data_IF_998371732731
#
_entry.id   IF_998371732731
#
_cell.length_a   1.000
_cell.length_b   1.000
_cell.length_c   1.000
_cell.angle_alpha   90.00
_cell.angle_beta   90.00
_cell.angle_gamma   90.00
#
_symmetry.space_group_name_H-M   'P 1'
#
loop_
_entity.id
_entity.type
_entity.pdbx_description
1 polymer ?
#
# COMPACT_ATOMS: atom_id res chain seq x y z
N UNK A 1 28.73 28.06 9.54
CA UNK A 1 27.36 27.31 9.71
C UNK A 1 26.12 27.16 8.21
N UNK A 2 26.42 25.70 7.82
CA UNK A 2 25.66 24.80 6.84
C UNK A 2 24.51 24.65 7.02
N UNK A 3 23.96 25.14 6.49
CA UNK A 3 22.14 24.50 6.11
C UNK A 3 22.03 23.47 5.96
N UNK A 4 21.51 22.69 6.71
CA UNK A 4 21.43 20.77 6.45
C UNK A 4 20.62 20.57 4.93
N UNK A 5 21.09 19.68 4.14
CA UNK A 5 19.73 19.88 2.90
C UNK A 5 18.35 19.29 2.97
N UNK A 6 17.61 19.87 2.12
CA UNK A 6 15.90 19.39 2.60
C UNK A 6 16.29 18.19 2.28
N UNK A 7 15.46 16.87 3.35
CA UNK A 7 15.09 16.04 2.56
C UNK A 7 13.58 16.41 2.44
N UNK A 8 13.10 16.32 1.23
CA UNK A 8 11.73 16.44 0.42
C UNK A 8 11.23 15.51 1.55
N UNK A 9 10.35 15.72 3.13
CA UNK A 9 9.44 14.94 3.22
C UNK A 9 8.15 15.52 2.59
N UNK A 10 7.66 15.14 1.89
CA UNK A 10 6.02 15.49 0.55
C UNK A 10 5.10 15.57 1.65
N UNK A 11 5.31 16.65 2.51
CA UNK A 11 3.93 17.55 3.27
C UNK A 11 3.48 18.24 1.87
N UNK A 12 2.24 17.80 1.49
CA UNK A 12 1.14 18.64 0.88
C UNK A 12 0.96 19.82 1.72
N UNK A 13 1.62 20.83 1.77
CA UNK A 13 1.24 22.01 1.91
C UNK A 13 0.05 22.71 1.73
N UNK A 14 -0.61 22.51 2.20
CA UNK A 14 -2.18 23.33 2.02
C UNK A 14 -1.94 24.89 1.72
N UNK A 15 -2.13 25.37 0.47
CA UNK A 15 -2.41 26.42 -0.19
C UNK A 15 -4.45 26.44 -0.46
N UNK A 16 -4.84 27.59 0.73
CA UNK A 16 -6.06 28.14 0.93
C UNK A 16 -6.16 28.66 -0.77
N UNK A 17 -6.83 28.62 -1.94
CA UNK A 17 -7.16 29.13 -2.70
C UNK A 17 -8.36 29.39 -2.77
N UNK A 18 -8.93 30.40 -3.11
CA UNK A 18 -10.11 30.98 -3.32
C UNK A 18 -10.56 30.60 -4.66
N UNK A 19 -12.24 30.65 -5.16
CA UNK A 19 -12.82 29.81 -6.42
C UNK A 19 -12.07 30.38 -7.23
N UNK A 20 -10.98 29.47 -8.42
CA UNK A 20 -11.16 29.70 -9.56
C UNK A 20 -11.95 29.00 -10.10
N UNK A 21 -12.21 29.47 -11.27
CA UNK A 21 -13.09 28.91 -12.65
C UNK A 21 -12.02 27.63 -13.14
N UNK A 22 -13.16 26.53 -12.00
CA UNK A 22 -12.58 25.12 -12.72
C UNK A 22 -12.06 24.87 -14.08
N UNK A 23 -11.38 24.53 -14.66
CA UNK A 23 -10.19 24.35 -15.83
C UNK A 23 -10.77 22.69 -15.30
N UNK A 24 -11.41 22.29 -16.38
CA UNK A 24 -11.54 20.67 -15.92
C UNK A 24 -10.30 19.81 -15.70
N UNK A 25 -10.20 20.02 -14.31
CA UNK A 25 -9.08 18.75 -14.02
C UNK A 25 -9.08 16.92 -14.22
N UNK A 26 -8.47 16.74 -15.32
CA UNK A 26 -8.75 15.53 -15.09
C UNK A 26 -9.20 14.64 -14.28
N UNK A 27 -10.24 13.53 -14.02
CA UNK A 27 -10.33 12.81 -13.40
C UNK A 27 -9.56 11.63 -13.05
N UNK A 28 -8.65 11.57 -11.20
CA UNK A 28 -7.94 10.53 -11.22
C UNK A 28 -7.76 9.39 -12.15
N UNK A 29 -9.20 8.82 -12.51
CA UNK A 29 -9.46 7.79 -13.20
C UNK A 29 -8.75 7.69 -14.72
N UNK A 30 -8.97 9.32 -15.01
CA UNK A 30 -8.30 9.57 -16.51
C UNK A 30 -6.56 9.32 -16.59
N UNK A 31 -6.24 10.03 -15.42
CA UNK A 31 -4.98 9.78 -15.19
C UNK A 31 -4.30 8.58 -14.75
N UNK A 32 -5.20 7.70 -14.27
CA UNK A 32 -4.74 6.19 -14.25
C UNK A 32 -4.92 5.46 -15.45
N UNK A 33 -5.65 6.22 -16.59
CA UNK A 33 -5.35 5.26 -17.60
C UNK A 33 -4.15 5.65 -18.14
N UNK A 34 -4.11 6.80 -18.47
CA UNK A 34 -2.82 7.10 -18.91
C UNK A 34 -2.03 6.95 -18.61
N UNK A 35 -1.29 6.51 -17.16
CA UNK A 35 -0.26 5.64 -16.84
C UNK A 35 -0.34 4.37 -17.10
N UNK A 36 -1.34 3.65 -16.93
CA UNK A 36 -1.72 2.14 -17.31
C UNK A 36 -1.13 1.99 -18.72
N UNK A 37 -1.42 2.90 -19.82
CA UNK A 37 -1.30 2.93 -20.92
C UNK A 37 1.21 3.27 -21.02
N UNK A 38 1.35 3.97 -20.21
CA UNK A 38 2.39 4.35 -20.08
C UNK A 38 3.57 2.53 -19.80
N UNK A 39 2.64 2.42 -18.41
CA UNK A 39 2.91 1.11 -17.74
C UNK A 39 3.19 -0.01 -18.47
N UNK A 40 2.20 -0.13 -19.14
CA UNK A 40 1.77 -1.82 -19.98
C UNK A 40 2.99 -2.18 -21.20
N UNK A 41 3.43 -1.31 -21.97
CA UNK A 41 5.30 -1.71 -22.27
C UNK A 41 5.67 -2.26 -21.59
N UNK A 42 5.83 -2.33 -20.38
CA UNK A 42 7.29 -2.28 -19.33
C UNK A 42 6.93 -4.19 -18.77
N UNK A 43 5.80 -4.47 -18.66
CA UNK A 43 4.96 -5.94 -18.08
C UNK A 43 5.05 -6.83 -19.53
N UNK A 44 4.90 -8.08 -19.12
CA UNK A 44 5.21 -9.32 -19.80
C UNK A 44 3.75 -10.63 -19.48
N UNK A 45 3.49 -10.65 -18.19
CA UNK A 45 2.24 -11.32 -17.53
C UNK A 45 1.72 -10.82 -17.82
N UNK A 46 0.45 -12.31 -17.94
CA UNK A 46 -1.14 -11.90 -18.30
C UNK A 46 -1.78 -10.93 -17.09
N UNK A 47 -1.08 -11.59 -15.75
CA UNK A 47 -1.47 -10.99 -14.41
C UNK A 47 -1.73 -9.55 -14.74
N UNK A 48 -0.12 -8.69 -15.34
CA UNK A 48 -0.17 -7.60 -14.80
C UNK A 48 -0.93 -6.99 -16.19
N UNK A 49 -1.19 -7.47 -16.87
CA UNK A 49 -2.21 -7.12 -18.51
C UNK A 49 -3.56 -6.43 -17.90
N UNK A 50 -3.96 -7.48 -17.45
CA UNK A 50 -5.43 -7.53 -17.05
C UNK A 50 -5.28 -6.54 -15.52
N UNK A 51 -4.95 -6.31 -14.96
CA UNK A 51 -4.61 -5.18 -13.77
C UNK A 51 -4.44 -4.29 -14.31
N UNK A 52 -3.87 -3.79 -15.07
CA UNK A 52 -3.81 -2.67 -16.00
C UNK A 52 -5.27 -2.36 -17.24
N UNK A 53 -6.01 -3.23 -17.62
CA UNK A 53 -6.87 -3.16 -17.98
C UNK A 53 -8.17 -3.06 -17.16
N UNK A 54 -8.03 -3.00 -16.05
CA UNK A 54 -9.25 -2.85 -15.37
C UNK A 54 -9.16 -1.44 -14.64
N UNK A 55 -8.35 -0.52 -15.21
CA UNK A 55 -8.22 1.35 -14.71
C UNK A 55 -9.37 1.32 -15.26
N UNK A 56 -9.97 1.54 -16.58
CA UNK A 56 -11.37 2.05 -17.17
C UNK A 56 -12.64 1.39 -16.43
N UNK A 57 -12.42 0.78 -15.40
CA UNK A 57 -13.80 0.20 -14.66
C UNK A 57 -13.79 0.81 -13.57
N UNK A 58 -13.00 1.46 -12.82
CA UNK A 58 -13.13 2.28 -11.82
C UNK A 58 -13.99 3.44 -11.92
N UNK A 59 -14.69 3.36 -10.34
CA UNK A 59 -15.47 4.55 -10.60
C UNK A 59 -15.15 5.81 -10.33
N UNK A 60 -15.83 6.76 -11.20
CA UNK A 60 -15.87 8.24 -10.30
C UNK A 60 -15.67 8.57 -8.88
N UNK A 61 -15.07 8.84 -8.23
CA UNK A 61 -15.55 9.24 -6.63
C UNK A 61 -15.60 10.52 -6.00
N UNK A 62 -16.76 11.18 -5.65
CA UNK A 62 -16.90 12.49 -5.36
C UNK A 62 -15.96 12.51 -4.24
N UNK A 63 -14.93 13.88 -3.83
CA UNK A 63 -14.91 14.65 -2.56
C UNK A 63 -15.56 13.86 -0.93
N UNK A 64 -14.68 13.34 -0.37
CA UNK A 64 -15.72 12.97 0.74
C UNK A 64 -15.13 13.98 2.30
N UNK A 65 -16.09 14.35 2.99
CA UNK A 65 -15.21 14.75 4.22
C UNK A 65 -15.34 14.03 5.56
N UNK A 66 -13.91 13.35 5.91
CA UNK A 66 -13.86 12.89 7.35
C UNK A 66 -13.62 13.49 8.31
N UNK A 67 -13.82 13.50 9.73
CA UNK A 67 -13.43 14.21 10.63
C UNK A 67 -12.28 13.09 11.52
N UNK A 68 -11.58 13.66 12.58
CA UNK A 68 -10.19 13.12 13.41
C UNK A 68 -10.01 13.74 14.52
N UNK A 69 -10.22 12.84 15.33
CA UNK A 69 -9.50 13.41 16.47
C UNK A 69 -8.12 13.92 16.34
N UNK A 70 -7.70 14.91 17.33
CA UNK A 70 -6.43 15.95 17.44
C UNK A 70 -5.66 14.65 17.90
N UNK A 71 -5.45 13.65 18.19
CA UNK A 71 -4.44 12.22 19.15
C UNK A 71 -4.66 11.13 17.13
N UNK A 72 -5.34 11.69 16.45
CA UNK A 72 -5.13 10.62 15.67
C UNK A 72 -5.41 9.12 15.55
N UNK A 73 -6.25 9.10 17.05
CA UNK A 73 -6.54 7.89 17.24
C UNK A 73 -8.02 7.09 16.90
N UNK A 74 -8.77 8.06 16.43
CA UNK A 74 -9.96 7.72 15.44
C UNK A 74 -10.67 8.69 14.41
N UNK A 75 -11.51 8.32 14.03
CA UNK A 75 -11.98 8.80 12.80
C UNK A 75 -13.40 8.25 12.23
N UNK A 76 -14.19 9.17 11.73
CA UNK A 76 -15.02 9.07 11.77
C UNK A 76 -16.00 9.70 10.08
N UNK A 77 -16.73 8.93 9.47
CA UNK A 77 -17.36 9.42 7.98
C UNK A 77 -18.01 10.91 8.53
N UNK A 78 -19.01 11.08 7.39
CA UNK A 78 -19.66 12.60 7.89
C UNK A 78 -20.60 11.87 8.33
N UNK A 79 -21.48 11.16 8.26
CA UNK A 79 -22.88 10.81 8.46
C UNK A 79 -22.89 10.70 9.63
N UNK A 80 -21.28 9.48 10.54
CA UNK A 80 -21.09 9.02 11.67
C UNK A 80 -20.65 10.34 13.02
N UNK A 81 -20.24 11.09 12.12
CA UNK A 81 -20.16 12.47 12.83
C UNK A 81 -20.76 13.35 13.22
N UNK A 82 -21.96 13.48 12.85
CA UNK A 82 -23.24 14.15 12.30
C UNK A 82 -23.99 13.60 13.92
N UNK A 83 -23.86 12.33 14.06
CA UNK A 83 -24.30 11.40 15.03
C UNK A 83 -23.99 11.26 17.09
N UNK A 84 -22.65 12.19 16.70
CA UNK A 84 -21.88 12.38 18.00
C UNK A 84 -22.60 13.73 18.75
N UNK A 85 -21.94 13.96 20.18
CA UNK A 85 -22.90 14.73 20.39
C UNK A 85 -21.81 15.97 19.99
N UNK A 86 -22.58 17.48 20.06
CA UNK A 86 -22.09 18.74 20.06
C UNK A 86 -20.41 18.60 20.27
N UNK A 87 -20.77 18.52 21.93
CA UNK A 87 -19.35 19.18 22.60
C UNK A 87 -18.18 18.24 22.12
N UNK A 88 -18.36 16.62 21.39
CA UNK A 88 -17.29 15.78 20.88
C UNK A 88 -17.00 16.41 19.67
N UNK A 89 -18.15 16.56 18.54
CA UNK A 89 -17.85 17.14 17.06
C UNK A 89 -17.24 18.29 17.13
N UNK A 90 -17.56 19.37 18.01
CA UNK A 90 -16.52 20.81 18.40
C UNK A 90 -15.35 20.27 17.95
N UNK A 91 -14.45 19.22 18.68
CA UNK A 91 -13.13 19.19 18.97
C UNK A 91 -12.78 18.53 17.65
N UNK A 92 -13.34 18.08 16.60
CA UNK A 92 -12.75 16.96 15.97
C UNK A 92 -12.25 18.07 14.54
N UNK A 93 -11.39 17.57 13.73
CA UNK A 93 -11.01 18.49 12.57
C UNK A 93 -11.22 17.43 11.75
N UNK A 94 -11.87 18.70 10.16
CA UNK A 94 -12.66 17.93 9.14
C UNK A 94 -11.01 17.68 8.07
N UNK A 95 -11.74 16.57 7.25
CA UNK A 95 -10.19 16.75 6.02
C UNK A 95 -11.25 16.29 5.31
N UNK A 96 -11.32 17.05 3.99
CA UNK A 96 -11.94 16.38 3.15
C UNK A 96 -11.00 16.22 1.74
N UNK A 97 -11.40 15.01 1.51
CA UNK A 97 -10.41 13.54 0.55
C UNK A 97 -11.02 13.49 -0.81
N UNK A 98 -9.83 13.86 -1.63
CA UNK A 98 -10.76 14.14 -3.06
C UNK A 98 -10.50 12.04 -3.74
N UNK A 99 -10.61 11.82 -5.30
CA UNK A 99 -10.32 11.19 -6.08
C UNK A 99 -9.24 10.44 -5.82
N UNK A 100 -7.96 11.56 -5.97
CA UNK A 100 -7.08 11.29 -5.92
C UNK A 100 -6.65 10.31 -4.73
N UNK A 101 -6.80 10.76 -3.44
CA UNK A 101 -6.75 10.33 -2.17
C UNK A 101 -7.30 9.34 -1.94
N UNK A 102 -8.52 8.63 -2.68
CA UNK A 102 -9.70 7.75 -2.17
C UNK A 102 -8.78 6.57 -3.35
N UNK A 103 -7.81 6.73 -4.45
CA UNK A 103 -7.44 5.64 -5.13
C UNK A 103 -5.93 5.38 -4.94
N UNK A 104 -5.51 6.30 -4.81
CA UNK A 104 -3.51 6.52 -4.75
C UNK A 104 -3.31 5.94 -3.24
N UNK A 105 -2.18 5.55 -3.28
CA UNK A 105 -1.58 4.70 -2.24
C UNK A 105 -0.88 5.70 -1.33
N UNK A 106 -0.44 5.63 -0.29
CA UNK A 106 0.36 6.42 0.79
C UNK A 106 1.66 7.43 -0.20
N UNK A 107 2.38 6.36 -1.56
CA UNK A 107 3.26 6.74 -2.11
C UNK A 107 2.88 6.90 -3.13
N UNK A 108 1.61 7.19 -3.70
CA UNK A 108 1.50 7.83 -5.55
C UNK A 108 0.16 6.21 -5.81
N UNK A 109 0.31 6.61 -7.23
CA UNK A 109 -0.67 5.41 -7.62
C UNK A 109 -0.70 3.76 -7.30
N UNK A 110 -1.88 3.52 -7.73
CA UNK A 110 -1.98 2.19 -7.11
C UNK A 110 -1.46 1.80 -8.44
N UNK A 111 -1.13 1.64 -9.53
CA UNK A 111 -0.27 1.21 -10.64
C UNK A 111 0.75 0.44 -10.29
N UNK A 112 1.60 0.81 -9.45
CA UNK A 112 2.86 0.78 -8.70
C UNK A 112 2.88 -0.09 -8.05
N UNK A 113 2.03 -1.67 -7.84
CA UNK A 113 1.50 -2.53 -7.47
C UNK A 113 2.12 -3.54 -8.82
N UNK A 114 2.09 -2.83 -10.31
CA UNK A 114 2.23 -3.46 -10.95
C UNK A 114 3.68 -4.65 -11.03
N UNK A 115 4.77 -3.77 -10.40
CA UNK A 115 6.12 -4.48 -10.71
C UNK A 115 5.78 -5.73 -9.75
N UNK A 116 5.45 -5.37 -8.52
CA UNK A 116 4.98 -6.86 -7.83
C UNK A 116 4.31 -7.71 -8.33
N UNK A 117 2.85 -7.51 -8.88
CA UNK A 117 2.32 -8.68 -9.41
C UNK A 117 3.60 -9.01 -10.64
N UNK A 118 3.74 -8.46 -11.30
CA UNK A 118 4.83 -8.79 -12.40
C UNK A 118 5.81 -9.98 -11.91
N UNK A 119 6.41 -9.86 -10.59
CA UNK A 119 7.09 -10.78 -10.02
C UNK A 119 6.46 -12.36 -9.23
N UNK A 120 4.86 -11.99 -9.29
CA UNK A 120 4.33 -12.59 -8.99
C UNK A 120 3.56 -13.95 -10.53
N UNK A 121 3.55 -12.87 -10.65
CA UNK A 121 3.01 -13.17 -12.51
C UNK A 121 4.42 -14.62 -13.35
N UNK A 122 5.79 -13.74 -12.87
CA UNK A 122 6.54 -14.29 -13.49
C UNK A 122 6.78 -15.81 -12.29
N UNK A 123 6.30 -15.88 -11.40
CA UNK A 123 6.66 -17.13 -10.30
C UNK A 123 5.80 -18.17 -10.89
N UNK A 124 4.32 -17.83 -11.63
CA UNK A 124 3.44 -18.88 -12.38
C UNK A 124 2.08 -18.59 -12.03
N UNK A 125 1.67 -17.25 -11.28
CA UNK A 125 0.63 -16.73 -10.97
C UNK A 125 -0.09 -15.77 -12.34
N UNK A 126 -1.31 -16.83 -13.04
CA UNK A 126 -1.11 -16.48 -14.63
C UNK A 126 -2.48 -15.48 -14.54
N UNK A 127 -3.21 -15.42 -13.25
CA UNK A 127 -4.96 -14.41 -12.80
C UNK A 127 -5.14 -14.67 -11.19
N UNK A 128 -5.86 -13.63 -10.95
CA UNK A 128 -6.07 -13.44 -9.54
C UNK A 128 -7.34 -13.98 -9.47
N UNK A 129 -8.47 -14.25 -10.66
CA UNK A 129 -9.62 -14.94 -10.53
C UNK A 129 -9.76 -15.87 -10.00
N UNK A 130 -10.70 -15.82 -8.62
CA UNK A 130 -11.32 -16.89 -7.74
C UNK A 130 -9.86 -16.79 -6.78
N UNK A 131 -8.90 -16.10 -6.88
CA UNK A 131 -8.29 -16.12 -5.46
C UNK A 131 -8.47 -15.05 -4.30
N UNK A 132 -8.03 -15.63 -3.43
CA UNK A 132 -8.05 -14.20 -2.11
C UNK A 132 -6.81 -13.89 -1.77
N UNK A 133 -6.86 -12.53 -1.88
CA UNK A 133 -5.77 -11.95 -1.70
C UNK A 133 -5.47 -11.24 -0.40
N UNK A 134 -4.86 -10.89 0.38
CA UNK A 134 -4.52 -10.40 1.59
C UNK A 134 -3.45 -9.03 0.91
N UNK A 135 -3.77 -7.91 1.62
CA UNK A 135 -2.60 -6.90 1.02
C UNK A 135 -2.05 -6.36 2.28
N UNK A 136 -1.12 -6.30 3.53
CA UNK A 136 -0.99 -5.76 4.46
C UNK A 136 0.16 -4.58 4.73
N UNK A 137 -0.63 -3.16 5.07
CA UNK A 137 -0.51 -2.03 5.44
C UNK A 137 -0.80 -1.77 3.67
N UNK A 138 -1.97 -1.74 3.16
CA UNK A 138 -2.79 -1.41 1.93
C UNK A 138 -2.52 0.07 1.87
N UNK A 139 -3.07 0.83 2.76
CA UNK A 139 -2.68 2.04 2.89
C UNK A 139 -4.86 2.02 2.24
N UNK A 140 -4.74 2.76 1.34
CA UNK A 140 -5.74 2.71 0.15
C UNK A 140 -5.91 1.59 -0.34
N UNK A 141 -7.44 1.49 -1.13
CA UNK A 141 -8.13 0.51 -1.68
C UNK A 141 -8.27 -0.12 -3.18
N UNK A 142 -7.08 1.35 -3.80
CA UNK A 142 -7.22 1.01 -5.37
C UNK A 142 -6.73 0.17 -6.12
N UNK A 143 -5.42 -0.14 -5.46
CA UNK A 143 -5.08 -1.63 -6.05
C UNK A 143 -5.88 -2.69 -5.74
N UNK A 144 -6.50 -2.90 -4.68
CA UNK A 144 -7.57 -3.85 -4.52
C UNK A 144 -9.21 -4.03 -5.10
N UNK A 145 -9.24 -2.89 -5.74
CA UNK A 145 -10.45 -2.51 -6.13
C UNK A 145 -9.83 -3.14 -7.89
N UNK A 146 -9.06 -3.16 -8.46
CA UNK A 146 -7.88 -3.52 -9.65
C UNK A 146 -8.50 -4.92 -9.49
N UNK A 147 -7.40 -5.53 -8.41
CA UNK A 147 -7.72 -6.99 -8.28
C UNK A 147 -9.23 -7.59 -8.19
N UNK A 148 -9.65 -7.35 -7.57
CA UNK A 148 -11.56 -7.68 -7.42
C UNK A 148 -11.86 -7.30 -8.78
N UNK A 149 -12.05 -6.26 -9.80
CA UNK A 149 -12.40 -6.17 -10.74
C UNK A 149 -11.78 -7.11 -12.02
N UNK A 150 -10.75 -8.25 -11.44
CA UNK A 150 -10.64 -9.40 -12.33
C UNK A 150 -10.67 -10.23 -11.59
N UNK A 151 -11.96 -10.29 -10.63
CA UNK A 151 -12.05 -11.46 -9.98
C UNK A 151 -11.66 -12.21 -8.81
N UNK A 152 -10.52 -11.11 -8.10
CA UNK A 152 -10.19 -11.48 -6.71
C UNK A 152 -11.36 -11.40 -5.66
N UNK A 153 -11.11 -11.83 -4.29
CA UNK A 153 -11.56 -11.61 -3.32
C UNK A 153 -10.64 -11.25 -2.37
N UNK A 154 -10.30 -9.95 -2.15
CA UNK A 154 -9.22 -8.90 -1.78
C UNK A 154 -9.61 -8.57 -0.15
N UNK A 155 -9.15 -7.95 0.68
CA UNK A 155 -9.01 -8.02 1.86
C UNK A 155 -7.71 -7.18 2.25
N UNK A 156 -8.13 -5.53 2.79
CA UNK A 156 -6.85 -4.57 2.52
C UNK A 156 -7.04 -4.74 4.46
N UNK A 157 -5.90 -4.59 4.77
CA UNK A 157 -4.73 -4.80 6.63
C UNK A 157 -4.24 -3.56 6.35
N UNK A 158 -4.97 -3.17 7.07
CA UNK A 158 -4.58 -1.40 8.04
C UNK A 158 -4.97 -1.44 9.49
N UNK A 159 -3.77 -0.47 9.77
CA UNK A 159 -4.21 0.16 11.48
C UNK A 159 -5.00 1.39 11.37
N UNK A 160 -4.82 2.56 10.54
CA UNK A 160 -5.26 3.66 10.30
C UNK A 160 -6.74 3.41 10.34
N UNK A 161 -7.85 4.63 11.39
CA UNK A 161 -8.77 4.03 11.03
C UNK A 161 -9.25 5.14 10.30
N UNK A 162 -8.80 6.00 9.76
CA UNK A 162 -8.99 7.09 8.56
C UNK A 162 -9.35 6.60 7.62
N UNK A 163 -9.17 5.24 6.84
CA UNK A 163 -9.51 4.47 5.91
C UNK A 163 -10.77 3.76 5.84
N UNK A 164 -11.04 3.57 7.35
CA UNK A 164 -12.70 2.83 7.87
C UNK A 164 -13.84 3.99 7.94
N UNK A 165 -13.28 4.97 7.94
CA UNK A 165 -14.26 5.90 8.02
C UNK A 165 -14.19 6.70 6.49
N UNK A 166 -13.03 6.86 5.22
CA UNK A 166 -13.25 6.97 4.40
C UNK A 166 -13.86 6.14 3.14
N UNK A 167 -14.16 5.03 3.14
CA UNK A 167 -14.75 3.51 3.06
C UNK A 167 -16.30 3.35 3.42
N UNK A 168 -16.26 3.91 4.16
CA UNK A 168 -17.37 3.57 4.84
C UNK A 168 -19.14 4.23 4.31
N UNK A 169 -18.74 4.45 2.68
CA UNK A 169 -20.15 4.43 2.04
C UNK A 169 -20.33 3.08 1.37
N UNK A 170 -21.66 3.11 0.94
CA UNK A 170 -22.20 1.89 0.40
C UNK A 170 -21.35 1.56 -1.01
N UNK A 171 -21.01 0.79 -1.72
CA UNK A 171 -20.44 0.20 -2.57
C UNK A 171 -18.56 0.55 -2.44
N UNK A 172 -18.32 1.05 -1.47
CA UNK A 172 -16.70 0.99 -0.92
C UNK A 172 -16.26 -0.47 -0.88
N UNK A 173 -16.91 -0.68 -0.47
CA UNK A 173 -16.54 -2.18 0.32
C UNK A 173 -17.55 -3.45 -0.37
N UNK A 174 -17.47 -4.60 -0.68
CA UNK A 174 -18.06 -5.79 -1.10
C UNK A 174 -18.12 -5.48 -2.58
N UNK A 175 -18.99 -6.29 -3.64
CA UNK A 175 -18.88 -6.74 -4.54
C UNK A 175 -18.20 -5.91 -5.61
N UNK A 176 -17.18 -5.79 -6.13
CA UNK A 176 -16.52 -5.28 -6.67
C UNK A 176 -16.41 -6.09 -8.70
N UNK A 177 -17.01 -5.40 -9.18
CA UNK A 177 -16.48 -6.37 -10.54
C UNK A 177 -17.43 -7.67 -10.30
N UNK A 178 -16.51 -9.08 -10.54
CA UNK A 178 -16.41 -10.40 -10.56
C UNK A 178 -15.57 -10.88 -9.17
N UNK A 179 -15.59 -9.83 -8.33
CA UNK A 179 -14.75 -9.59 -7.56
C UNK A 179 -15.16 -9.17 -6.21
N UNK A 180 -14.53 -9.20 -5.38
CA UNK A 180 -14.85 -8.53 -4.08
C UNK A 180 -13.76 -7.21 -3.46
N UNK A 181 -14.04 -6.49 -2.76
CA UNK A 181 -13.02 -6.10 -1.45
C UNK A 181 -13.54 -5.76 -0.43
N UNK A 182 -12.77 -5.90 0.94
CA UNK A 182 -12.92 -5.37 2.56
C UNK A 182 -11.55 -4.76 3.08
N UNK A 183 -12.02 -4.71 4.10
CA UNK A 183 -10.78 -3.67 4.71
C UNK A 183 -11.23 -4.07 6.17
N UNK A 184 -9.96 -4.49 6.63
CA UNK A 184 -9.94 -5.08 7.91
C UNK A 184 -8.88 -4.24 9.03
N UNK A 185 -9.40 -3.50 9.41
CA UNK A 185 -9.02 -1.92 10.25
C UNK A 185 -8.34 -2.27 11.62
N UNK A 186 -7.31 -2.58 11.50
CA UNK A 186 -6.33 -3.44 13.31
C UNK A 186 -5.49 -3.71 13.17
N UNK A 187 -4.49 -4.43 14.16
CA UNK A 187 -3.17 -4.82 14.25
C UNK A 187 -3.45 -6.18 14.17
N UNK A 188 -3.35 -6.65 12.98
CA UNK A 188 -3.31 -8.37 12.28
C UNK A 188 -1.59 -8.67 12.64
N UNK A 189 -1.14 -9.49 12.89
CA UNK A 189 -2.29 -10.70 13.35
C UNK A 189 -2.51 -10.81 15.38
N UNK A 190 -2.02 -10.01 15.60
CA UNK A 190 -2.15 -9.85 17.11
C UNK A 190 -3.51 -9.93 17.72
N UNK A 191 -4.60 -9.35 17.14
CA UNK A 191 -6.29 -9.12 18.08
C UNK A 191 -6.73 -10.21 16.90
N UNK A 192 -7.33 -11.03 17.92
CA UNK A 192 -8.78 -12.29 17.35
C UNK A 192 -9.34 -11.75 16.47
N UNK A 193 -9.98 -10.51 16.39
CA UNK A 193 -10.97 -10.19 15.39
C UNK A 193 -10.34 -9.89 14.33
N UNK A 194 -9.16 -9.11 14.03
CA UNK A 194 -8.23 -9.54 12.85
C UNK A 194 -7.75 -10.22 12.33
N UNK A 195 -7.76 -11.42 13.10
CA UNK A 195 -6.86 -12.60 12.32
C UNK A 195 -8.78 -13.08 11.77
N UNK A 196 -10.07 -13.29 12.42
CA UNK A 196 -10.82 -14.06 12.10
C UNK A 196 -11.35 -12.88 11.23
N UNK A 197 -11.32 -11.77 10.72
CA UNK A 197 -11.64 -10.81 9.80
C UNK A 197 -11.19 -11.03 8.31
N UNK A 198 -9.65 -11.31 8.63
CA UNK A 198 -8.74 -11.71 6.95
C UNK A 198 -9.15 -13.30 6.98
N UNK A 199 -8.84 -14.12 8.13
CA UNK A 199 -9.26 -15.87 8.03
C UNK A 199 -8.35 -16.08 7.45
N UNK A 200 -8.74 -17.75 6.86
CA UNK A 200 -7.70 -18.71 6.22
C UNK A 200 -7.80 -18.70 4.88
N UNK A 201 -6.98 -19.46 4.17
CA UNK A 201 -7.44 -20.16 2.63
C UNK A 201 -6.51 -18.91 2.01
N UNK A 202 -5.67 -17.88 2.19
CA UNK A 202 -5.16 -16.81 1.19
C UNK A 202 -4.45 -17.92 0.53
N UNK A 203 -4.72 -17.17 -1.19
CA UNK A 203 -3.74 -17.53 -2.14
C UNK A 203 -2.36 -16.86 -2.60
N UNK A 204 -2.77 -15.83 -1.85
CA UNK A 204 -1.83 -14.84 -1.69
C UNK A 204 -2.07 -13.74 -0.48
N UNK A 205 -0.63 -13.35 -0.36
CA UNK A 205 -0.32 -12.10 0.67
C UNK A 205 0.86 -11.18 0.03
N UNK A 206 0.26 -10.07 0.25
CA UNK A 206 1.22 -8.95 -0.39
C UNK A 206 1.38 -7.96 0.91
N UNK A 207 2.59 -7.78 0.72
CA UNK A 207 3.24 -6.41 1.41
C UNK A 207 3.90 -5.36 0.65
N UNK A 208 3.82 -4.18 0.47
CA UNK A 208 4.43 -3.18 -0.72
C UNK A 208 4.66 -1.90 0.69
N UNK A 209 5.83 -1.92 0.61
CA UNK A 209 6.62 -0.40 1.88
C UNK A 209 6.27 -0.65 3.08
N UNK A 210 5.63 -1.30 3.66
CA UNK A 210 5.50 -2.04 5.14
C UNK A 210 6.14 -2.61 5.91
N UNK A 211 6.17 -4.15 5.55
CA UNK A 211 7.23 -5.28 5.72
C UNK A 211 8.66 -4.72 5.69
N UNK A 212 9.39 -3.42 6.22
CA UNK A 212 10.65 -3.15 5.58
C UNK A 212 11.63 -3.31 7.09
N UNK A 213 12.86 -3.87 6.96
CA UNK A 213 13.96 -4.44 7.75
C UNK A 213 14.34 -2.81 9.00
N UNK A 214 14.12 -1.51 8.53
CA UNK A 214 14.53 -0.58 9.04
C UNK A 214 13.12 -0.13 9.98
N UNK A 215 11.91 -0.38 9.32
CA UNK A 215 10.52 -0.32 10.17
C UNK A 215 10.45 -0.94 10.99
N UNK A 216 10.99 -2.09 11.44
CA UNK A 216 10.52 -3.18 12.22
C UNK A 216 12.01 -3.17 13.32
N UNK A 217 13.25 -3.47 12.19
CA UNK A 217 14.46 -3.55 13.29
C UNK A 217 15.17 -2.53 12.68
N UNK A 218 15.28 -0.84 13.20
CA UNK A 218 15.94 0.32 12.28
C UNK A 218 17.29 -0.24 13.12
N UNK A 219 18.32 -0.16 12.47
CA UNK A 219 19.76 -0.18 12.71
C UNK A 219 20.29 0.93 14.27
N UNK A 220 19.39 2.18 13.85
CA UNK A 220 19.57 3.31 14.83
C UNK A 220 18.50 3.52 16.04
N UNK A 221 18.45 4.35 16.87
CA UNK A 221 17.06 4.78 17.35
C UNK A 221 15.98 5.65 16.54
N UNK A 222 14.87 5.66 16.51
CA UNK A 222 14.02 6.31 15.55
C UNK A 222 13.07 6.94 16.40
N UNK A 223 12.39 7.55 15.77
CA UNK A 223 10.78 8.18 16.52
C UNK A 223 10.13 6.76 16.27
N UNK A 224 9.48 6.58 17.45
CA UNK A 224 8.40 5.29 17.24
C UNK A 224 7.47 5.59 16.39
N UNK A 225 6.95 6.41 16.29
CA UNK A 225 5.78 7.11 15.39
C UNK A 225 6.36 6.64 13.94
N UNK A 226 7.60 6.48 13.35
CA UNK A 226 8.10 5.88 11.87
C UNK A 226 7.82 4.16 12.13
N UNK A 227 8.07 3.70 13.42
CA UNK A 227 8.30 2.63 13.07
C UNK A 227 6.62 1.21 12.45
N UNK A 228 7.10 0.41 12.53
CA UNK A 228 6.09 -0.73 12.02
C UNK A 228 5.72 -1.74 13.55
N UNK A 229 4.34 -1.89 14.68
CA UNK A 229 4.17 -3.07 15.64
C UNK A 229 3.53 -3.61 14.59
N UNK A 230 4.18 -5.10 14.70
CA UNK A 230 3.42 -6.55 14.29
C UNK A 230 2.63 -7.26 15.57
N UNK A 231 2.55 -6.33 16.81
CA UNK A 231 1.88 -6.44 18.13
C UNK A 231 2.35 -8.31 18.34
N UNK A 232 2.75 -8.73 17.46
CA UNK A 232 3.18 -10.30 17.83
C UNK A 232 5.02 -10.42 17.66
N UNK A 233 5.33 -11.18 18.05
CA UNK A 233 7.07 -11.04 17.69
C UNK A 233 7.11 -11.90 16.01
N UNK A 234 8.38 -11.45 15.51
CA UNK A 234 8.60 -12.44 14.14
C UNK A 234 8.88 -13.61 13.82
N UNK A 235 8.29 -14.30 14.73
CA UNK A 235 8.35 -15.97 14.29
C UNK A 235 6.55 -16.15 14.28
N UNK A 236 6.02 -15.08 15.43
CA UNK A 236 4.94 -15.38 15.59
C UNK A 236 4.16 -14.34 14.33
N UNK A 237 4.25 -13.84 14.24
CA UNK A 237 4.01 -13.17 12.59
C UNK A 237 4.42 -14.06 11.61
N UNK A 238 5.35 -14.59 11.00
CA UNK A 238 5.90 -15.51 9.78
C UNK A 238 4.53 -17.13 10.27
N UNK A 239 4.46 -17.06 11.68
CA UNK A 239 3.51 -18.62 11.49
C UNK A 239 2.22 -17.84 11.84
N UNK A 240 1.50 -17.32 12.22
CA UNK A 240 0.31 -16.64 11.51
C UNK A 240 0.39 -16.28 10.48
N UNK A 241 1.00 -16.28 9.38
CA UNK A 241 1.41 -16.03 7.57
C UNK A 241 1.27 -17.81 7.29
N UNK A 242 1.93 -18.52 7.63
CA UNK A 242 2.05 -20.09 7.85
C UNK A 242 0.54 -20.45 8.25
N UNK A 243 -0.31 -20.38 8.81
CA UNK A 243 -1.78 -20.71 8.92
C UNK A 243 -2.58 -19.86 8.23
N UNK A 244 -2.70 -18.42 7.74
CA UNK A 244 -3.43 -17.67 6.85
C UNK A 244 -3.54 -18.54 5.55
N UNK A 245 -2.31 -18.76 5.11
CA UNK A 245 -1.96 -18.91 3.75
C UNK A 245 -2.06 -20.25 3.30
N UNK A 246 -2.86 -20.87 2.46
CA UNK A 246 -2.54 -22.07 2.15
C UNK A 246 -2.19 -22.99 1.51
N UNK A 247 -1.59 -24.53 1.14
CA UNK A 247 -1.11 -24.97 0.58
C UNK A 247 -0.34 -24.24 -0.45
N UNK A 248 0.38 -23.97 -1.26
CA UNK A 248 0.71 -23.75 -2.76
C UNK A 248 0.27 -22.05 -2.73
N UNK A 249 0.18 -21.54 -1.87
CA UNK A 249 0.01 -20.07 -1.81
C UNK A 249 1.36 -18.98 -1.70
N UNK A 250 1.04 -18.06 -2.10
CA UNK A 250 2.62 -16.92 -1.77
C UNK A 250 2.36 -16.06 -1.11
N UNK A 251 3.64 -15.69 -0.34
CA UNK A 251 3.64 -14.37 -0.13
C UNK A 251 4.85 -13.62 -0.74
N UNK A 252 4.20 -12.06 -0.79
CA UNK A 252 5.21 -11.20 -1.55
C UNK A 252 5.60 -9.88 -0.70
N UNK A 253 6.81 -9.62 -0.58
CA UNK A 253 7.19 -8.51 0.36
C UNK A 253 8.06 -7.80 -0.39
N UNK A 254 7.34 -6.59 -0.93
CA UNK A 254 8.31 -5.77 -2.33
C UNK A 254 8.06 -4.20 -1.58
N UNK A 255 9.43 -3.51 -1.65
CA UNK A 255 9.85 -2.48 -1.10
C UNK A 255 10.27 -1.73 -2.03
N UNK A 256 10.07 -0.26 -2.05
CA UNK A 256 10.71 0.76 -2.78
C UNK A 256 11.26 1.95 -1.61
N UNK A 257 12.63 2.16 -1.67
CA UNK A 257 13.10 2.78 -0.52
C UNK A 257 14.31 3.67 -1.51
N UNK A 258 14.65 4.88 -0.46
CA UNK A 258 15.17 5.94 -1.35
C UNK A 258 16.62 5.29 -0.63
N UNK A 259 17.93 5.74 -1.43
CA UNK A 259 19.21 5.71 -0.90
C UNK A 259 19.35 5.90 0.54
N UNK A 260 20.27 4.47 1.06
CA UNK A 260 20.50 4.80 2.47
C UNK A 260 21.53 6.51 2.41
N UNK A 261 21.08 6.24 3.77
CA UNK A 261 21.44 7.57 4.41
C UNK A 261 23.17 7.77 4.41
N UNK A 262 23.61 9.00 3.98
CA UNK A 262 25.08 8.83 3.83
C UNK A 262 25.44 8.89 5.05
N UNK A 263 26.76 8.50 5.42
CA UNK A 263 27.61 8.28 6.75
C UNK A 263 27.52 9.93 7.23
N UNK A 264 27.15 9.99 8.29
CA UNK A 264 27.36 11.27 9.27
C UNK A 264 25.79 12.30 8.82
N UNK A 265 24.68 11.56 8.87
CA UNK A 265 23.58 12.35 8.50
C UNK A 265 22.79 11.23 9.17
N UNK A 266 21.71 11.89 9.41
CA UNK A 266 20.50 10.80 10.30
C UNK A 266 20.19 9.76 9.68
N UNK A 267 19.78 8.99 10.11
CA UNK A 267 19.56 7.49 9.94
C UNK A 267 18.14 7.71 9.18
N UNK A 268 17.49 7.21 7.96
CA UNK A 268 16.31 7.05 7.37
C UNK A 268 15.85 5.45 7.45
N UNK A 269 15.29 5.23 8.15
CA UNK A 269 15.03 3.55 8.57
C UNK A 269 13.67 3.25 7.21
N UNK A 270 13.11 3.86 6.98
CA UNK A 270 12.54 3.23 5.39
C UNK A 270 13.41 3.09 3.82
N UNK A 271 14.70 3.63 4.48
CA UNK A 271 15.92 3.25 3.31
C UNK A 271 16.80 1.52 3.18
N UNK A 272 16.18 1.15 4.06
CA UNK A 272 16.53 -0.37 4.62
C UNK A 272 15.37 -1.17 4.15
N UNK A 273 14.93 -1.91 2.72
CA UNK A 273 14.04 -2.08 2.29
C UNK A 273 13.97 -3.69 2.46
N UNK A 274 15.10 -4.04 3.38
CA UNK A 274 15.11 -5.81 3.27
C UNK A 274 14.08 -6.98 3.87
N UNK A 275 13.96 -8.02 3.54
CA UNK A 275 13.01 -8.47 4.54
C UNK A 275 13.18 -8.44 5.86
N UNK A 276 11.95 -8.08 6.67
CA UNK A 276 12.54 -8.06 8.33
C UNK A 276 12.46 -9.35 8.86
N UNK A 277 12.02 -10.17 8.66
CA UNK A 277 12.23 -11.76 8.53
C UNK A 277 13.31 -12.38 8.02
N UNK A 278 14.25 -13.29 9.34
CA UNK A 278 15.47 -13.82 8.72
C UNK A 278 14.92 -15.44 7.96
N UNK A 279 15.52 -15.48 6.73
CA UNK A 279 15.43 -16.30 5.92
C UNK A 279 15.04 -18.11 6.90
N UNK A 280 15.82 -18.14 7.66
CA UNK A 280 15.29 -19.49 8.44
C UNK A 280 14.14 -19.71 8.97
N UNK A 281 13.20 -18.29 8.97
CA UNK A 281 11.99 -18.12 10.25
C UNK A 281 10.88 -18.86 8.89
N UNK A 282 11.23 -18.64 7.92
CA UNK A 282 10.17 -19.10 6.56
C UNK A 282 10.46 -20.64 6.33
N UNK A 283 11.67 -20.61 6.57
CA UNK A 283 11.84 -22.59 5.77
C UNK A 283 11.20 -22.87 7.12
N UNK A 284 11.44 -23.11 8.43
CA UNK A 284 10.54 -23.65 9.83
C UNK A 284 9.15 -23.46 9.75
N UNK A 285 8.92 -22.49 9.75
CA UNK A 285 7.51 -22.24 8.96
C UNK A 285 6.57 -22.94 8.21
N UNK A 286 7.33 -23.36 7.50
CA UNK A 286 7.00 -24.24 6.38
C UNK A 286 6.56 -23.44 4.85
N UNK A 287 7.56 -22.69 4.74
CA UNK A 287 7.48 -21.84 3.06
C UNK A 287 8.57 -22.81 2.70
N UNK A 288 8.67 -22.84 1.42
CA UNK A 288 9.60 -22.89 0.43
C UNK A 288 10.22 -21.22 0.44
N UNK A 289 11.22 -21.10 0.08
CA UNK A 289 12.23 -19.31 0.00
C UNK A 289 12.16 -19.49 -1.58
N UNK A 290 11.29 -18.87 -2.88
CA UNK A 290 11.30 -18.63 -3.77
C UNK A 290 12.34 -17.40 -4.21
N UNK A 291 12.65 -16.16 -3.69
CA UNK A 291 13.72 -14.88 -3.67
C UNK A 291 13.38 -14.87 -2.32
N UNK A 292 15.31 -14.02 -1.78
CA UNK A 292 15.06 -13.48 -0.73
C UNK A 292 15.58 -12.08 -0.85
N UNK A 293 15.29 -10.69 -0.51
CA UNK A 293 16.35 -9.51 -1.08
C UNK A 293 17.05 -9.67 -1.83
N UNK A 294 16.38 -9.67 -3.09
CA UNK A 294 16.69 -9.70 -4.68
C UNK A 294 16.38 -8.38 -4.77
N UNK A 295 17.74 -7.66 -5.55
CA UNK A 295 17.45 -6.48 -5.86
C UNK A 295 16.64 -6.50 -7.22
N UNK A 296 15.45 -5.27 -7.36
CA UNK A 296 14.44 -4.84 -8.39
C UNK A 296 14.67 -3.26 -8.86
N UNK A 297 15.42 -2.19 -8.68
CA UNK A 297 16.12 -1.16 -8.92
C UNK A 297 15.65 -0.70 -10.27
N UNK A 298 16.26 -1.58 -11.31
CA UNK A 298 16.60 -1.11 -12.36
C UNK A 298 15.36 -1.26 -12.86
N UNK A 299 14.11 -2.04 -12.66
CA UNK A 299 12.36 -2.43 -13.10
C UNK A 299 11.79 -1.19 -12.32
N UNK A 300 12.30 -1.22 -10.84
CA UNK A 300 11.22 -0.04 -10.22
C UNK A 300 11.86 1.60 -10.71
N UNK A 301 12.54 1.57 -11.41
CA UNK A 301 13.07 3.18 -11.98
C UNK A 301 12.38 3.24 -13.59
N UNK A 302 12.51 2.23 -13.73
CA UNK A 302 11.78 1.78 -15.53
C UNK A 302 10.16 2.52 -14.92
N UNK A 303 9.71 2.10 -14.42
CA UNK A 303 8.05 1.66 -13.26
C UNK A 303 7.84 3.27 -13.04
N UNK A 304 9.20 3.82 -12.18
CA UNK A 304 8.99 5.15 -11.55
C UNK A 304 9.13 6.63 -12.87
N UNK A 305 9.57 6.16 -14.02
CA UNK A 305 9.48 6.95 -15.26
C UNK A 305 8.68 6.69 -15.93
N UNK A 306 7.64 6.02 -16.33
CA UNK A 306 6.71 5.60 -16.64
C UNK A 306 5.68 6.26 -15.82
N UNK A 307 5.25 6.33 -14.19
CA UNK A 307 4.66 6.82 -13.72
C UNK A 307 4.66 8.83 -13.50
N UNK A 308 5.99 8.86 -14.13
CA UNK A 308 6.04 10.18 -13.67
C UNK A 308 6.76 10.64 -12.99
N UNK A 309 7.71 10.32 -11.59
CA UNK A 309 8.28 10.48 -10.64
C UNK A 309 9.72 10.98 -10.75
N UNK A 310 10.28 10.76 -12.00
CA UNK A 310 11.00 12.25 -12.15
C UNK A 310 10.85 13.55 -12.80
N UNK A 311 9.52 13.53 -13.34
CA UNK A 311 8.90 14.90 -13.69
C UNK A 311 8.83 16.16 -12.97
N UNK A 312 8.88 17.10 -13.25
CA UNK A 312 8.79 18.49 -12.60
C UNK A 312 9.98 18.85 -12.05
N UNK A 313 10.19 20.09 -11.10
CA UNK A 313 10.93 20.48 -10.59
C UNK A 313 11.52 19.60 -9.52
N UNK A 314 10.79 19.01 -8.95
CA UNK A 314 10.82 18.14 -7.91
C UNK A 314 10.78 16.74 -8.22
N UNK A 315 11.18 16.47 -9.13
CA UNK A 315 11.02 15.02 -9.64
C UNK A 315 12.41 14.54 -9.04
N UNK A 316 12.15 13.25 -8.82
CA UNK A 316 13.20 12.00 -8.35
C UNK A 316 14.30 11.89 -9.10
N UNK A 317 15.34 12.09 -8.84
CA UNK A 317 16.27 11.12 -9.57
C UNK A 317 16.58 9.55 -9.33
N UNK A 318 15.62 9.19 -10.04
CA UNK A 318 15.56 7.58 -10.10
C UNK A 318 16.58 6.76 -10.11
N UNK A 319 18.18 7.09 -10.54
CA UNK A 319 19.27 6.53 -10.59
C UNK A 319 19.90 6.24 -9.08
N UNK A 320 19.28 7.52 -8.48
CA UNK A 320 20.46 7.86 -7.16
C UNK A 320 19.23 7.42 -5.92
N UNK A 321 18.01 7.75 -6.24
CA UNK A 321 17.04 7.76 -4.98
C UNK A 321 15.96 7.04 -5.09
N UNK A 322 16.28 5.77 -5.99
CA UNK A 322 15.17 4.72 -6.24
C UNK A 322 15.69 3.49 -5.92
N UNK A 323 15.55 2.60 -4.94
CA UNK A 323 15.70 1.43 -4.73
C UNK A 323 14.57 0.49 -4.49
N UNK A 324 14.86 -0.68 -4.95
CA UNK A 324 13.68 -1.60 -4.40
C UNK A 324 14.31 -2.99 -4.58
N UNK A 325 13.89 -3.83 -2.86
CA UNK A 325 14.15 -5.31 -2.66
C UNK A 325 12.76 -6.27 -2.92
N UNK A 326 12.83 -6.98 -2.95
CA UNK A 326 11.73 -8.14 -3.13
C UNK A 326 12.10 -9.57 -2.49
N UNK A 327 11.32 -10.17 -1.47
CA UNK A 327 11.46 -11.80 -1.33
C UNK A 327 9.98 -12.38 -1.89
N UNK A 328 10.03 -13.39 -2.21
CA UNK A 328 8.74 -14.48 -2.18
C UNK A 328 8.90 -15.71 -1.43
N UNK A 329 8.20 -16.18 -1.03
CA UNK A 329 7.96 -17.59 -0.10
C UNK A 329 6.71 -17.76 -0.77
N UNK A 330 7.11 -19.40 -1.02
CA UNK A 330 5.47 -20.51 -1.11
C UNK A 330 5.10 -21.20 0.06
N UNK A 331 3.98 -21.47 0.34
CA UNK A 331 3.70 -22.19 1.91
C UNK A 331 3.78 -23.16 1.10
N UNK A 332 4.52 -24.33 1.82
CA UNK A 332 4.18 -25.95 1.31
C UNK A 332 3.11 -27.23 2.03
#
# INVERSE_FOLDING_TARGET
>A
MLKPPNVLIAICALAASLPALAADTPSRVTELEAEAKALAPLYKTALVRDFLAAVPKLPSVQPRTVYRDSARTHAWSAREAEQLPDSVRAKLVPRTLDEAFYYDTRYGSPLAYSRALELLGGSGVKSVRGLRVADFGCGMLGQLRLLAENGATTIGIDVDPLLAALYSEPGDQGAVGPGSVTLATGQWPAADDMRRAVGDGLDLFLSKNTLKNGYLHPAEPVDPRMLVHLGVSDSGFVAALAHAVKKGGRVLIYNLCPAPAPAGTPYIPWADGRCPFRREMWAAAGFKVLAFDRDDSPAARDMGHALGWDRGENGMKLDTDLYATWSLFQRK
#
